data_IF_836447874295
#
_entry.id   IF_836447874295
#
_cell.length_a   1.000
_cell.length_b   1.000
_cell.length_c   1.000
_cell.angle_alpha   90.00
_cell.angle_beta   90.00
_cell.angle_gamma   90.00
#
_symmetry.space_group_name_H-M   'P 1'
#
loop_
_entity.id
_entity.type
_entity.pdbx_description
1 polymer ?
#
# COMPACT_ATOMS: atom_id res chain seq x y z
N UNK A 1 63.86 -28.53 -27.36
CA UNK A 1 62.85 -27.93 -26.32
C UNK A 1 61.87 -27.18 -27.15
N UNK A 2 60.63 -27.49 -27.29
CA UNK A 2 59.90 -27.10 -28.06
C UNK A 2 59.17 -25.93 -27.01
N UNK A 3 58.64 -24.59 -27.55
CA UNK A 3 58.10 -23.60 -26.72
C UNK A 3 56.86 -23.52 -26.13
N UNK A 4 56.37 -23.63 -25.29
CA UNK A 4 55.40 -23.42 -24.54
C UNK A 4 54.18 -22.34 -24.40
N UNK A 5 53.31 -22.85 -25.29
CA UNK A 5 51.97 -21.72 -25.76
C UNK A 5 52.12 -20.88 -23.91
N UNK A 6 52.01 -19.70 -24.86
CA UNK A 6 51.10 -18.75 -23.08
C UNK A 6 49.41 -19.12 -23.09
N UNK A 7 49.16 -19.39 -21.98
CA UNK A 7 47.69 -19.29 -21.42
C UNK A 7 47.50 -18.24 -21.49
N UNK A 8 46.70 -17.96 -22.46
CA UNK A 8 45.61 -16.12 -22.81
C UNK A 8 44.69 -16.15 -21.48
N UNK A 9 45.14 -15.95 -20.75
CA UNK A 9 44.21 -15.24 -19.57
C UNK A 9 42.82 -14.18 -19.88
N UNK A 10 41.57 -15.97 -20.30
CA UNK A 10 40.41 -15.00 -20.35
C UNK A 10 39.93 -14.00 -19.57
N UNK A 11 39.77 -12.87 -20.72
CA UNK A 11 38.95 -11.71 -19.52
C UNK A 11 37.41 -12.17 -19.30
N UNK A 12 37.81 -11.64 -18.18
CA UNK A 12 36.29 -11.86 -17.22
C UNK A 12 34.83 -11.14 -18.51
N UNK A 13 33.89 -12.01 -18.85
CA UNK A 13 32.92 -11.24 -19.66
C UNK A 13 31.89 -10.22 -19.26
N UNK A 14 32.57 -9.15 -20.51
CA UNK A 14 32.32 -8.15 -20.21
C UNK A 14 30.39 -7.93 -19.37
N UNK A 15 30.12 -7.32 -18.35
CA UNK A 15 28.77 -6.99 -17.43
C UNK A 15 27.73 -6.90 -18.90
N UNK A 16 26.90 -7.88 -18.71
CA UNK A 16 26.02 -7.76 -19.71
C UNK A 16 25.03 -6.40 -19.59
N UNK A 17 25.23 -5.55 -21.00
CA UNK A 17 24.53 -4.42 -20.95
C UNK A 17 23.30 -4.40 -20.25
N UNK A 18 22.88 -3.42 -19.54
CA UNK A 18 21.36 -3.38 -18.67
C UNK A 18 20.31 -3.15 -19.83
N UNK A 19 19.30 -3.72 -20.51
CA UNK A 19 18.92 -3.62 -21.11
C UNK A 19 17.96 -2.48 -21.39
N UNK A 20 17.65 -1.78 -20.12
CA UNK A 20 17.50 -0.13 -20.48
C UNK A 20 18.33 1.28 -20.42
N UNK A 21 19.67 1.01 -20.87
CA UNK A 21 20.63 1.55 -21.28
C UNK A 21 20.56 2.75 -19.46
N UNK A 22 20.43 2.23 -18.34
CA UNK A 22 20.24 3.10 -17.37
C UNK A 22 21.59 2.22 -16.61
N UNK A 23 22.65 3.80 -16.31
CA UNK A 23 24.03 2.82 -15.55
C UNK A 23 23.53 2.57 -13.78
N UNK A 24 23.98 0.69 -13.73
CA UNK A 24 23.21 0.62 -12.25
C UNK A 24 21.78 -0.23 -12.15
N UNK A 25 21.04 -0.10 -13.73
CA UNK A 25 19.53 -0.04 -13.11
C UNK A 25 18.98 -1.08 -12.52
N UNK A 26 19.44 -2.11 -12.68
CA UNK A 26 18.85 -3.12 -12.01
C UNK A 26 19.46 -3.29 -10.30
N UNK A 27 20.73 -2.49 -10.07
CA UNK A 27 20.49 -2.31 -8.83
C UNK A 27 19.73 -1.15 -7.75
N UNK A 28 19.70 -0.19 -8.93
CA UNK A 28 18.83 1.21 -8.41
C UNK A 28 17.74 0.34 -7.98
N UNK A 29 16.65 -0.43 -9.28
CA UNK A 29 15.26 -1.31 -9.08
C UNK A 29 15.19 -1.89 -8.11
N UNK A 30 16.27 -3.02 -7.50
CA UNK A 30 15.90 -4.19 -6.30
C UNK A 30 15.99 -2.93 -5.43
N UNK A 31 16.52 -1.94 -4.89
CA UNK A 31 16.82 -1.03 -3.84
C UNK A 31 15.22 -0.52 -3.88
N UNK A 32 14.78 0.05 -4.77
CA UNK A 32 13.38 0.55 -5.09
C UNK A 32 12.15 -0.63 -4.51
N UNK A 33 12.59 -1.82 -5.13
CA UNK A 33 11.60 -3.16 -4.68
C UNK A 33 11.40 -3.58 -3.61
N UNK A 34 12.40 -3.36 -2.88
CA UNK A 34 13.00 -3.65 -1.51
C UNK A 34 12.16 -2.35 -0.29
N UNK A 35 12.44 -1.15 -0.92
CA UNK A 35 12.33 -0.18 0.05
C UNK A 35 10.78 -0.15 -0.39
N UNK A 36 9.86 -0.41 -1.55
CA UNK A 36 8.78 -0.65 -1.63
C UNK A 36 8.11 -1.70 -0.91
N UNK A 37 8.50 -3.12 -0.80
CA UNK A 37 8.46 -4.10 -0.33
C UNK A 37 8.33 -3.94 1.67
N UNK A 38 9.08 -3.39 2.19
CA UNK A 38 9.39 -2.97 3.46
C UNK A 38 8.36 -2.30 3.97
N UNK A 39 8.04 -0.82 3.50
CA UNK A 39 6.58 -0.32 3.00
C UNK A 39 5.89 -0.67 3.39
N UNK A 40 5.65 -1.85 2.47
CA UNK A 40 4.21 -2.66 2.73
C UNK A 40 4.31 -3.70 3.92
N UNK A 41 5.11 -4.25 3.74
CA UNK A 41 5.23 -5.18 4.91
C UNK A 41 4.89 -4.33 6.59
N UNK A 42 5.73 -3.39 6.59
CA UNK A 42 5.25 -2.59 8.20
C UNK A 42 3.92 -2.19 7.88
N UNK A 43 3.41 -1.90 6.63
CA UNK A 43 1.61 -1.50 7.01
C UNK A 43 0.92 -2.22 7.41
N UNK A 44 1.33 -3.51 6.55
CA UNK A 44 0.04 -4.74 6.89
C UNK A 44 0.76 -5.60 7.80
N UNK A 45 2.05 -5.35 8.63
CA UNK A 45 2.21 -6.85 9.88
C UNK A 45 1.14 -6.26 10.92
N UNK A 46 0.06 -5.09 11.23
CA UNK A 46 -0.15 -4.88 12.46
C UNK A 46 -1.50 -5.93 12.73
N UNK A 47 -2.25 -6.29 11.57
CA UNK A 47 -3.43 -6.48 11.93
C UNK A 47 -3.25 -7.71 12.56
N UNK A 48 -2.58 -9.07 11.77
CA UNK A 48 -1.82 -10.63 13.03
C UNK A 48 -1.53 -9.84 14.10
N UNK A 49 -1.05 -8.87 14.61
CA UNK A 49 -0.28 -8.59 15.68
C UNK A 49 -1.62 -7.77 16.98
N UNK A 50 -2.49 -7.50 16.63
CA UNK A 50 -3.68 -6.40 16.88
C UNK A 50 -3.75 -7.58 18.31
N UNK A 51 -4.43 -8.41 18.20
CA UNK A 51 -4.74 -8.89 19.60
C UNK A 51 -3.42 -9.71 21.03
N UNK A 52 -2.64 -9.77 20.25
CA UNK A 52 -1.17 -9.93 20.68
C UNK A 52 -0.80 -8.85 21.62
N UNK A 53 -0.99 -7.41 20.39
CA UNK A 53 -0.50 -6.23 21.23
C UNK A 53 -1.80 -5.77 22.65
N UNK A 54 -3.15 -5.86 22.28
CA UNK A 54 -3.65 -5.65 23.12
C UNK A 54 -4.07 -7.27 24.68
N UNK A 55 -3.04 -7.77 24.31
CA UNK A 55 -3.08 -8.91 25.83
C UNK A 55 -2.13 -8.07 26.14
N UNK A 56 -0.67 -8.30 25.69
CA UNK A 56 0.56 -7.69 26.08
C UNK A 56 0.82 -6.25 27.16
N UNK A 57 -0.48 -5.66 26.41
CA UNK A 57 -0.61 -4.02 26.66
C UNK A 57 -1.82 -3.78 27.71
N UNK A 58 -1.99 -4.71 28.21
CA UNK A 58 -3.71 -5.06 28.90
C UNK A 58 -4.36 -4.03 28.39
N UNK A 59 -4.56 -4.01 27.44
CA UNK A 59 -5.73 -3.10 26.40
C UNK A 59 -7.08 -3.93 25.53
N UNK A 60 -7.81 -3.11 25.33
CA UNK A 60 -8.67 -3.28 24.87
C UNK A 60 -8.71 -3.65 23.20
N UNK A 61 -9.33 -4.71 22.85
CA UNK A 61 -8.86 -4.95 21.39
C UNK A 61 -9.10 -3.81 20.30
N UNK A 62 -10.09 -2.80 20.20
CA UNK A 62 -10.85 -1.80 19.69
C UNK A 62 -9.39 -0.27 20.38
N UNK A 63 -9.04 -0.33 21.46
CA UNK A 63 -7.88 0.57 21.73
C UNK A 63 -6.64 0.04 20.77
N UNK A 64 -6.01 -0.93 20.96
CA UNK A 64 -5.12 -1.60 19.62
C UNK A 64 -5.23 -1.02 18.53
N UNK A 65 -6.73 -1.77 18.20
CA UNK A 65 -6.91 -1.42 16.59
C UNK A 65 -6.68 0.20 16.17
N UNK A 66 -7.06 1.59 17.24
CA UNK A 66 -6.27 2.88 17.06
C UNK A 66 -5.37 3.18 16.85
N UNK A 67 -4.30 2.10 17.03
CA UNK A 67 -2.85 1.92 16.54
C UNK A 67 -2.91 1.86 15.16
N UNK A 68 -3.56 0.93 14.24
CA UNK A 68 -3.69 0.94 13.19
C UNK A 68 -4.61 1.76 12.46
N UNK A 69 -5.51 2.58 13.24
CA UNK A 69 -6.17 3.85 12.51
C UNK A 69 -4.88 5.04 12.07
N UNK A 70 -4.20 5.45 13.28
CA UNK A 70 -3.24 6.06 13.96
C UNK A 70 -2.34 6.21 12.50
N UNK A 71 -2.19 4.87 12.38
CA UNK A 71 -0.94 4.55 11.31
C UNK A 71 -1.20 4.57 9.54
N UNK A 72 -3.25 4.59 9.75
CA UNK A 72 -3.22 4.83 8.15
C UNK A 72 -3.85 6.69 8.24
N UNK A 73 -4.03 6.96 8.91
CA UNK A 73 -4.18 8.33 9.15
C UNK A 73 -3.29 9.42 8.74
N UNK A 74 -1.97 8.62 9.23
CA UNK A 74 -0.98 9.41 9.08
C UNK A 74 -0.20 9.02 7.64
N UNK A 75 -0.24 7.94 7.47
CA UNK A 75 -0.07 7.89 6.22
C UNK A 75 -0.52 8.59 4.75
N UNK A 76 -1.71 8.43 5.08
CA UNK A 76 -2.66 8.95 3.88
C UNK A 76 -2.26 10.82 3.95
N UNK A 77 -2.52 11.39 5.00
CA UNK A 77 -2.17 12.63 5.14
C UNK A 77 -0.73 13.37 4.71
N UNK A 78 0.54 12.26 4.95
CA UNK A 78 1.94 12.70 4.75
C UNK A 78 2.25 12.37 3.42
N UNK A 79 1.20 11.77 2.42
CA UNK A 79 1.51 11.50 1.03
C UNK A 79 1.63 12.76 -0.01
N UNK A 80 0.22 13.35 0.46
CA UNK A 80 0.64 15.00 -0.08
C UNK A 80 2.03 16.03 0.64
N UNK A 81 2.23 15.72 1.63
CA UNK A 81 3.62 16.43 2.38
C UNK A 81 4.69 15.81 1.50
N UNK A 82 5.10 14.77 1.38
CA UNK A 82 6.15 13.86 1.12
C UNK A 82 6.43 14.58 -0.72
N UNK A 83 4.95 14.63 -0.94
CA UNK A 83 5.03 14.43 -2.21
C UNK A 83 5.56 15.77 -2.92
N UNK A 84 5.05 17.18 -2.12
CA UNK A 84 5.83 18.49 -2.38
C UNK A 84 6.88 18.52 -1.78
N UNK A 85 7.66 17.65 -0.83
CA UNK A 85 9.14 17.45 -0.44
C UNK A 85 9.94 16.91 -1.35
N UNK A 86 9.57 15.96 -1.75
CA UNK A 86 10.17 15.23 -3.37
C UNK A 86 10.00 16.13 -4.48
N UNK A 87 9.24 16.56 -4.73
CA UNK A 87 9.55 17.95 -5.66
C UNK A 87 10.83 18.69 -5.52
N UNK A 88 10.61 19.47 -4.47
CA UNK A 88 11.96 20.37 -3.79
C UNK A 88 12.87 20.16 -3.33
N UNK A 89 12.79 18.76 -2.47
CA UNK A 89 14.36 18.32 -2.10
C UNK A 89 14.89 17.25 -2.87
N UNK A 90 14.04 16.38 -3.55
CA UNK A 90 14.65 15.78 -4.24
C UNK A 90 14.46 14.31 -4.05
N UNK A 91 13.67 13.22 -4.62
CA UNK A 91 13.33 11.74 -4.97
C UNK A 91 14.10 11.21 -3.52
N UNK A 92 15.59 10.66 -3.91
CA UNK A 92 16.22 10.22 -3.07
C UNK A 92 16.93 10.77 -1.49
N UNK A 93 16.97 11.76 -1.66
CA UNK A 93 16.62 12.59 -0.35
C UNK A 93 15.71 12.45 0.59
N UNK A 94 14.28 12.71 0.03
CA UNK A 94 12.92 12.15 0.87
C UNK A 94 13.12 10.97 0.97
N UNK A 95 13.36 10.21 0.12
CA UNK A 95 12.97 8.48 0.22
C UNK A 95 13.96 8.10 2.01
N UNK A 96 15.56 9.38 1.77
CA UNK A 96 16.19 8.68 2.82
C UNK A 96 15.73 9.42 4.08
N UNK A 97 15.08 10.74 4.02
CA UNK A 97 14.77 11.29 5.39
C UNK A 97 13.52 10.04 6.04
N UNK A 98 12.46 10.16 5.03
CA UNK A 98 11.27 8.99 5.80
C UNK A 98 11.66 7.88 5.70
N UNK A 99 13.25 6.76 5.56
CA UNK A 99 13.49 6.16 6.08
C UNK A 99 13.98 5.92 7.45
N UNK A 100 14.75 7.33 7.53
CA UNK A 100 15.19 7.44 8.71
C UNK A 100 14.33 7.72 9.88
N UNK A 101 13.07 8.47 9.77
CA UNK A 101 12.14 8.61 10.58
C UNK A 101 11.40 6.93 10.90
N UNK A 102 11.11 6.94 9.82
CA UNK A 102 10.54 5.12 9.57
C UNK A 102 11.23 4.17 10.68
N UNK A 103 12.67 4.40 10.44
CA UNK A 103 13.65 3.21 11.14
C UNK A 103 13.61 3.81 12.98
N UNK A 104 13.41 5.14 13.33
CA UNK A 104 13.31 5.83 14.51
C UNK A 104 11.90 5.21 15.30
N UNK A 105 10.60 5.56 14.22
CA UNK A 105 9.46 5.32 14.91
C UNK A 105 8.82 3.52 15.14
N UNK A 106 9.96 2.82 14.12
CA UNK A 106 9.70 1.13 14.09
C UNK A 106 10.53 0.90 15.35
N UNK A 107 11.58 1.35 15.47
CA UNK A 107 12.35 1.38 16.80
C UNK A 107 11.72 1.40 17.94
N UNK A 108 10.96 2.84 18.23
CA UNK A 108 9.85 3.32 18.90
C UNK A 108 8.99 2.31 19.16
N UNK A 109 8.37 1.82 18.26
CA UNK A 109 7.20 1.02 18.42
C UNK A 109 7.71 -0.49 19.12
N UNK A 110 8.71 -0.94 18.29
CA UNK A 110 9.12 -2.15 19.38
C UNK A 110 9.55 -1.89 20.80
N UNK A 111 10.04 -0.89 20.95
CA UNK A 111 10.51 -0.66 22.74
C UNK A 111 8.99 0.18 23.68
N UNK A 112 8.06 0.20 22.86
CA UNK A 112 6.85 0.71 23.74
C UNK A 112 6.44 0.33 24.56
N UNK A 113 6.49 0.74 26.06
CA UNK A 113 6.07 0.26 27.05
C UNK A 113 4.33 0.90 27.35
N UNK A 114 3.55 1.18 26.40
CA UNK A 114 2.56 1.63 26.20
C UNK A 114 2.07 1.80 25.21
N UNK A 115 0.29 1.39 25.13
CA UNK A 115 -0.57 1.77 23.69
C UNK A 115 -0.45 2.87 23.56
N UNK A 116 -0.39 4.02 24.14
CA UNK A 116 -0.14 5.59 23.53
C UNK A 116 1.43 6.05 22.96
N UNK A 117 2.06 5.37 23.65
CA UNK A 117 3.65 5.62 23.30
C UNK A 117 3.50 4.43 21.83
N UNK A 118 2.92 3.20 21.57
CA UNK A 118 3.10 2.87 20.33
C UNK A 118 2.00 3.41 19.64
N UNK A 119 1.01 3.84 19.62
CA UNK A 119 0.22 4.70 19.03
C UNK A 119 1.00 5.65 18.20
N UNK A 120 1.66 6.62 18.96
CA UNK A 120 2.64 7.67 18.86
C UNK A 120 3.60 7.94 17.65
N UNK A 121 4.38 6.51 17.81
CA UNK A 121 5.72 5.98 17.29
C UNK A 121 4.72 5.29 15.96
N UNK A 122 3.64 4.85 15.70
CA UNK A 122 3.08 4.23 14.65
C UNK A 122 2.77 5.33 13.63
N UNK A 123 2.11 5.95 14.52
CA UNK A 123 1.76 7.66 13.90
C UNK A 123 2.94 7.89 12.79
N UNK A 124 3.96 8.36 13.38
CA UNK A 124 5.28 8.69 12.81
C UNK A 124 5.82 7.58 11.91
N UNK A 125 5.71 5.95 12.16
CA UNK A 125 6.58 5.28 11.30
C UNK A 125 5.12 5.11 9.90
N UNK A 126 3.75 4.87 10.09
CA UNK A 126 3.32 5.31 8.96
C UNK A 126 3.44 6.23 8.43
N UNK A 127 3.32 7.63 8.80
CA UNK A 127 3.63 8.76 8.06
C UNK A 127 4.69 8.72 7.34
N UNK A 128 6.21 8.12 8.16
CA UNK A 128 6.97 8.26 7.16
C UNK A 128 7.55 7.28 5.97
N UNK A 129 6.65 5.77 6.12
CA UNK A 129 6.91 4.72 5.33
C UNK A 129 5.80 5.75 4.47
N UNK A 130 4.86 6.46 4.27
CA UNK A 130 4.04 7.06 3.22
C UNK A 130 4.78 7.45 1.97
N UNK A 131 6.25 7.89 1.95
CA UNK A 131 7.23 8.50 1.39
C UNK A 131 7.22 7.80 -0.01
N UNK A 132 8.15 6.34 0.77
CA UNK A 132 8.57 5.03 -0.14
C UNK A 132 7.73 4.55 -2.05
N UNK A 133 6.80 4.07 -1.63
CA UNK A 133 6.32 4.19 -2.96
C UNK A 133 5.78 5.25 -4.08
N UNK A 134 5.46 5.69 -3.67
CA UNK A 134 5.16 7.35 -4.53
C UNK A 134 6.28 7.57 -4.80
N UNK A 135 7.65 7.75 -3.94
CA UNK A 135 9.03 8.49 -4.76
C UNK A 135 9.56 7.64 -5.16
N UNK A 136 9.38 6.11 -5.07
CA UNK A 136 10.36 5.27 -5.47
C UNK A 136 9.57 5.01 -7.44
N UNK A 137 8.15 4.97 -7.58
CA UNK A 137 7.88 5.40 -8.70
C UNK A 137 7.91 6.46 -9.72
N UNK A 138 8.14 7.84 -8.73
CA UNK A 138 8.39 9.11 -9.43
C UNK A 138 9.87 8.72 -9.71
N UNK A 139 10.65 8.10 -9.00
CA UNK A 139 12.03 8.02 -9.06
C UNK A 139 12.50 7.49 -10.64
N UNK A 140 11.78 5.94 -11.05
CA UNK A 140 11.46 5.54 -12.02
C UNK A 140 10.89 6.18 -13.34
N UNK A 141 9.95 6.78 -13.24
CA UNK A 141 9.46 7.78 -14.30
C UNK A 141 10.50 8.87 -14.84
N UNK A 142 11.63 9.43 -13.74
CA UNK A 142 12.53 10.20 -13.92
C UNK A 142 13.47 9.80 -15.02
N UNK A 143 13.78 8.73 -13.93
CA UNK A 143 15.45 7.68 -13.96
C UNK A 143 15.33 7.14 -16.07
N UNK A 144 14.23 6.38 -16.09
CA UNK A 144 13.85 5.45 -16.96
C UNK A 144 13.43 5.82 -18.33
N UNK A 145 14.05 5.64 -19.56
CA UNK A 145 13.21 6.18 -21.00
C UNK A 145 11.97 5.86 -21.00
N UNK A 146 11.26 6.51 -21.58
CA UNK A 146 9.84 6.27 -21.95
C UNK A 146 9.06 4.78 -22.32
N UNK A 147 10.16 4.15 -22.98
CA UNK A 147 9.70 3.37 -24.05
C UNK A 147 9.81 2.02 -23.03
N UNK A 148 10.67 1.91 -22.30
CA UNK A 148 11.45 1.16 -21.15
C UNK A 148 10.71 0.72 -19.46
N UNK A 149 10.10 2.10 -19.22
CA UNK A 149 10.13 2.24 -18.38
C UNK A 149 8.72 1.36 -17.26
N UNK A 150 7.73 1.09 -18.20
CA UNK A 150 6.68 0.25 -17.88
C UNK A 150 6.69 -1.33 -17.09
N UNK A 151 7.93 -1.62 -17.07
CA UNK A 151 8.08 -2.76 -16.38
C UNK A 151 9.18 -2.68 -15.21
N UNK A 152 10.29 -1.64 -15.23
CA UNK A 152 10.78 -1.03 -13.79
C UNK A 152 9.02 -0.56 -13.04
N UNK A 153 8.35 0.33 -13.39
CA UNK A 153 7.39 0.76 -12.66
C UNK A 153 6.58 -0.50 -12.72
N UNK A 154 6.11 -1.86 -12.62
CA UNK A 154 5.27 -2.73 -12.87
C UNK A 154 6.30 -3.63 -11.29
N UNK A 155 7.02 -3.96 -11.64
CA UNK A 155 8.09 -4.63 -10.49
C UNK A 155 8.32 -3.83 -9.51
N UNK A 156 7.98 -2.87 -8.91
CA UNK A 156 8.16 -1.87 -7.49
C UNK A 156 6.55 -2.14 -7.48
N UNK A 157 5.91 -1.91 -8.17
CA UNK A 157 4.44 -2.44 -7.53
C UNK A 157 4.19 -3.93 -7.28
N UNK A 158 4.81 -4.71 -7.92
CA UNK A 158 4.50 -6.14 -7.54
C UNK A 158 5.41 -6.78 -6.27
N UNK A 159 6.52 -6.01 -6.00
CA UNK A 159 7.14 -6.00 -5.02
C UNK A 159 6.33 -5.37 -3.86
N UNK A 160 5.42 -4.38 -3.60
CA UNK A 160 4.24 -3.69 -2.65
C UNK A 160 4.03 -4.96 -2.13
N UNK A 161 2.78 -5.29 -3.76
CA UNK A 161 1.89 -6.68 -3.61
C UNK A 161 2.31 -7.81 -2.54
N UNK A 162 4.05 -8.16 -3.06
CA UNK A 162 4.15 -9.17 -2.17
C UNK A 162 4.68 -9.18 -1.04
N UNK A 163 5.04 -7.81 -0.62
CA UNK A 163 5.27 -7.41 0.79
C UNK A 163 3.87 -7.54 1.51
N UNK A 164 2.40 -7.45 0.74
CA UNK A 164 1.12 -7.67 1.59
C UNK A 164 1.19 -9.02 1.97
N UNK A 165 1.74 -10.14 1.10
CA UNK A 165 1.30 -11.38 1.42
C UNK A 165 2.43 -11.46 2.86
N UNK A 166 3.28 -10.85 2.27
CA UNK A 166 5.00 -11.79 3.09
C UNK A 166 4.45 -11.43 4.19
N UNK A 167 3.91 -9.69 5.00
CA UNK A 167 3.29 -8.89 6.30
C UNK A 167 2.62 -9.56 6.81
N UNK A 168 1.19 -9.96 5.98
CA UNK A 168 0.10 -11.01 7.28
C UNK A 168 1.14 -12.32 7.30
N UNK A 169 1.33 -12.81 6.88
CA UNK A 169 1.78 -14.11 6.63
C UNK A 169 3.33 -14.30 8.09
N UNK A 170 3.91 -13.68 7.34
CA UNK A 170 5.24 -13.34 8.63
C UNK A 170 5.05 -12.67 9.66
N UNK A 171 4.32 -11.76 9.94
CA UNK A 171 4.24 -11.18 11.27
C UNK A 171 3.10 -11.68 12.05
N UNK A 172 2.10 -12.51 11.73
CA UNK A 172 1.46 -13.36 12.27
C UNK A 172 2.54 -14.63 13.09
N UNK A 173 3.27 -15.44 12.22
CA UNK A 173 4.37 -16.29 12.61
C UNK A 173 5.20 -15.43 13.30
N UNK A 174 6.05 -14.51 13.36
CA UNK A 174 6.93 -13.93 14.44
C UNK A 174 6.36 -13.10 15.29
N UNK A 175 4.90 -12.98 15.29
CA UNK A 175 4.22 -12.81 16.73
C UNK A 175 4.33 -13.16 17.54
N UNK A 176 3.52 -14.69 17.10
CA UNK A 176 3.46 -16.25 17.90
C UNK A 176 4.70 -16.56 18.44
N UNK A 177 5.54 -16.51 17.68
CA UNK A 177 7.11 -17.83 17.86
C UNK A 177 7.70 -16.41 18.86
N UNK A 178 8.18 -15.27 18.61
CA UNK A 178 9.50 -14.35 19.27
C UNK A 178 8.52 -13.13 19.77
N UNK A 179 7.52 -12.91 19.56
CA UNK A 179 6.83 -11.58 20.02
C UNK A 179 6.54 -10.21 18.78
N UNK A 180 5.43 -9.91 19.09
CA UNK A 180 4.98 -8.63 18.41
C UNK A 180 6.28 -7.65 18.53
N UNK A 181 6.90 -7.40 19.45
CA UNK A 181 8.21 -5.83 18.97
C UNK A 181 9.18 -6.36 18.23
N UNK A 182 9.46 -7.69 17.56
CA UNK A 182 10.40 -7.94 17.00
C UNK A 182 10.05 -8.10 15.70
N UNK A 183 8.52 -8.02 15.48
CA UNK A 183 8.10 -7.70 13.92
C UNK A 183 8.29 -6.28 13.61
N UNK A 184 8.28 -5.31 14.77
CA UNK A 184 8.41 -3.17 14.22
C UNK A 184 9.88 -3.31 14.33
N UNK A 185 10.99 -4.14 15.02
CA UNK A 185 12.13 -4.12 15.12
C UNK A 185 12.92 -4.33 13.59
N UNK A 186 12.21 -5.56 12.99
CA UNK A 186 12.99 -6.05 11.91
C UNK A 186 12.71 -5.08 11.02
N UNK A 187 11.31 -4.71 10.87
CA UNK A 187 11.05 -3.43 9.65
C UNK A 187 11.76 -2.45 10.23
N UNK A 188 11.94 -1.85 11.14
CA UNK A 188 12.89 -0.66 11.67
C UNK A 188 14.35 -1.37 11.19
N UNK A 189 14.71 -2.21 11.61
CA UNK A 189 16.03 -2.42 10.88
C UNK A 189 16.46 -2.54 9.57
N UNK A 190 15.71 -2.94 8.88
CA UNK A 190 15.30 -2.84 7.35
C UNK A 190 15.22 -1.34 6.71
N UNK A 191 14.22 -0.87 7.25
CA UNK A 191 14.04 0.88 7.18
C UNK A 191 15.56 1.22 7.24
N UNK A 192 16.25 1.39 8.27
CA UNK A 192 17.54 1.50 8.59
C UNK A 192 18.87 1.36 7.25
N UNK A 193 18.82 -0.44 7.31
CA UNK A 193 19.68 -0.62 6.41
C UNK A 193 19.19 0.09 4.44
N UNK A 194 18.05 0.05 4.25
CA UNK A 194 17.06 0.94 3.43
C UNK A 194 18.25 2.08 3.38
N UNK A 195 18.11 3.10 4.39
CA UNK A 195 18.43 4.42 4.83
C UNK A 195 20.00 4.54 4.24
N UNK A 196 20.68 3.51 4.30
CA UNK A 196 22.16 3.44 3.95
C UNK A 196 22.19 3.12 2.21
N UNK A 197 21.50 1.89 2.12
CA UNK A 197 21.71 1.80 0.61
C UNK A 197 21.48 2.43 -0.55
N UNK A 198 20.38 3.21 0.44
CA UNK A 198 19.89 4.12 -0.95
C UNK A 198 21.06 5.45 -1.05
N UNK A 199 22.15 5.85 -0.30
CA UNK A 199 23.16 6.45 -0.37
C UNK A 199 23.78 6.80 -2.09
N UNK A 200 24.06 5.57 -2.12
CA UNK A 200 24.43 5.12 -3.77
C UNK A 200 23.21 5.71 -4.88
N UNK A 201 22.43 6.05 -4.80
CA UNK A 201 21.82 6.65 -5.68
C UNK A 201 21.68 8.06 -6.17
N UNK A 202 22.01 8.37 -7.53
CA UNK A 202 21.81 9.83 -8.01
C UNK A 202 20.54 10.13 -7.98
N UNK A 203 20.78 11.06 -7.19
CA UNK A 203 19.21 12.26 -7.40
C UNK A 203 18.98 12.59 -8.72
N UNK A 204 17.72 12.34 -9.28
CA UNK A 204 17.14 12.94 -10.64
C UNK A 204 17.56 14.01 -10.89
N UNK A 205 17.98 14.75 -12.20
CA UNK A 205 18.64 16.64 -12.73
C UNK A 205 16.84 16.89 -12.99
N UNK A 206 16.05 16.13 -13.03
CA UNK A 206 14.46 17.14 -13.09
C UNK A 206 14.10 17.42 -11.67
N UNK A 207 14.80 17.33 -10.49
CA UNK A 207 14.20 18.12 -9.52
C UNK A 207 15.09 19.39 -9.24
N UNK A 208 16.26 19.71 -10.34
CA UNK A 208 16.86 20.94 -10.13
C UNK A 208 15.74 21.97 -11.21
N UNK A 209 14.88 22.08 -11.38
CA UNK A 209 14.40 22.66 -12.99
C UNK A 209 12.90 22.73 -12.16
N UNK A 210 12.03 22.48 -11.43
CA UNK A 210 11.15 22.61 -10.33
C UNK A 210 10.81 23.93 -10.08
N UNK A 211 10.21 24.64 -10.93
CA UNK A 211 10.08 26.52 -10.67
C UNK A 211 8.97 26.52 -9.66
N UNK A 212 9.92 26.81 -8.18
CA UNK A 212 8.86 26.45 -6.59
C UNK A 212 8.05 27.91 -6.43
N UNK A 213 6.49 27.41 -7.18
CA UNK A 213 6.20 28.83 -7.04
C UNK A 213 5.23 29.07 -5.64
N UNK A 214 6.69 28.67 -4.61
CA UNK A 214 5.78 28.74 -2.97
C UNK A 214 4.87 27.65 -2.37
N UNK A 215 4.31 27.79 -1.52
CA UNK A 215 2.74 27.44 -1.01
C UNK A 215 1.61 27.37 -2.24
N UNK A 216 1.28 28.51 -3.26
CA UNK A 216 0.13 28.45 -3.95
C UNK A 216 0.39 27.77 -5.05
N UNK A 217 1.76 27.31 -4.99
CA UNK A 217 2.43 26.22 -6.28
C UNK A 217 1.73 24.79 -6.56
N UNK A 218 1.87 24.96 -4.64
CA UNK A 218 1.22 23.23 -4.20
C UNK A 218 0.07 23.27 -4.11
N UNK A 219 -0.69 24.06 -3.47
CA UNK A 219 -2.18 24.75 -2.61
C UNK A 219 -3.06 24.75 -4.27
N UNK A 220 -3.18 25.24 -5.23
CA UNK A 220 -3.31 25.47 -6.73
C UNK A 220 -4.14 24.16 -7.20
N UNK A 221 -2.59 23.08 -7.76
CA UNK A 221 -3.13 22.04 -8.50
C UNK A 221 -4.66 21.29 -7.44
N UNK A 222 -4.35 20.90 -6.13
CA UNK A 222 -5.18 20.21 -5.15
C UNK A 222 -6.45 20.74 -5.38
N UNK A 223 -6.66 22.34 -5.35
CA UNK A 223 -7.69 23.13 -5.35
C UNK A 223 -8.57 22.50 -7.01
N UNK A 224 -7.94 22.65 -7.49
CA UNK A 224 -8.40 22.12 -8.81
C UNK A 224 -9.10 21.05 -9.37
N UNK A 225 -8.10 20.32 -8.33
CA UNK A 225 -9.49 18.46 -8.07
C UNK A 225 -10.61 18.29 -7.98
N UNK A 226 -10.27 19.45 -6.51
CA UNK A 226 -11.25 19.55 -5.65
C UNK A 226 -12.60 20.32 -6.02
N UNK A 227 -12.31 21.02 -6.90
CA UNK A 227 -13.13 22.19 -7.54
C UNK A 227 -13.87 21.13 -8.70
N UNK A 228 -13.20 19.82 -8.96
CA UNK A 228 -13.65 19.06 -10.26
C UNK A 228 -14.95 18.53 -9.63
N UNK A 229 -16.02 18.14 -10.30
CA UNK A 229 -17.31 17.28 -10.25
C UNK A 229 -16.44 16.08 -10.04
N UNK A 230 -16.15 15.27 -11.30
CA UNK A 230 -15.77 13.83 -11.18
C UNK A 230 -14.81 13.62 -10.19
N UNK A 231 -13.81 14.60 -10.16
CA UNK A 231 -12.49 14.30 -9.05
C UNK A 231 -13.51 13.89 -7.58
N UNK A 232 -14.13 14.54 -6.69
CA UNK A 232 -15.06 14.62 -5.89
C UNK A 232 -15.65 13.27 -5.59
N UNK A 233 -15.99 12.68 -7.07
CA UNK A 233 -17.05 11.51 -6.91
C UNK A 233 -16.09 10.41 -6.94
N UNK A 234 -14.78 10.27 -7.46
CA UNK A 234 -13.45 8.98 -7.41
C UNK A 234 -12.61 9.36 -6.05
N UNK A 235 -13.21 10.44 -5.43
CA UNK A 235 -12.56 10.36 -4.06
C UNK A 235 -13.18 10.03 -2.85
N UNK A 236 -14.48 10.71 -3.27
CA UNK A 236 -15.48 9.62 -2.33
C UNK A 236 -15.46 8.37 -2.33
N UNK A 237 -15.49 7.93 -3.07
CA UNK A 237 -15.43 6.12 -3.95
C UNK A 237 -14.11 5.89 -3.29
N UNK A 238 -12.93 6.63 -3.22
CA UNK A 238 -11.53 6.13 -2.57
C UNK A 238 -11.59 6.09 -0.95
N UNK A 239 -12.52 6.44 -0.59
CA UNK A 239 -12.87 7.03 1.36
C UNK A 239 -13.42 6.02 1.32
N UNK A 240 -14.89 5.33 0.67
CA UNK A 240 -15.66 4.34 0.73
C UNK A 240 -15.04 3.22 0.56
N UNK A 241 -13.98 2.92 -0.09
CA UNK A 241 -13.25 2.00 -0.45
C UNK A 241 -12.15 1.71 0.85
N UNK A 242 -11.58 2.53 1.54
CA UNK A 242 -10.81 2.52 1.90
C UNK A 242 -11.54 1.89 3.59
N UNK A 243 -13.02 2.30 3.77
CA UNK A 243 -13.66 2.05 4.95
C UNK A 243 -13.48 0.18 4.83
N UNK A 244 -14.07 0.06 3.27
CA UNK A 244 -15.03 -1.22 3.26
C UNK A 244 -13.92 -2.71 3.08
N UNK A 245 -13.00 -2.16 2.43
CA UNK A 245 -11.50 -3.20 1.58
C UNK A 245 -10.60 -2.93 2.92
N UNK A 246 -9.51 -1.84 3.38
CA UNK A 246 -8.20 -1.47 4.03
C UNK A 246 -8.84 -1.63 5.77
N UNK A 247 -10.01 -1.27 6.00
CA UNK A 247 -10.12 -1.31 7.43
C UNK A 247 -10.86 -2.35 7.68
N UNK A 248 -12.19 -2.78 6.98
CA UNK A 248 -12.38 -4.17 6.95
C UNK A 248 -11.65 -5.45 7.05
N UNK A 249 -10.22 -5.81 6.15
CA UNK A 249 -9.41 -6.10 6.21
C UNK A 249 -8.57 -6.38 7.32
N UNK A 250 -8.33 -4.95 8.12
CA UNK A 250 -7.64 -5.34 9.59
C UNK A 250 -8.19 -5.90 10.51
N UNK A 251 -9.82 -6.40 10.44
CA UNK A 251 -10.19 -6.91 11.59
C UNK A 251 -10.06 -8.68 10.86
N UNK A 252 -9.88 -9.04 9.84
CA UNK A 252 -10.10 -10.62 9.68
C UNK A 252 -9.05 -11.65 10.73
N UNK A 253 -7.86 -10.84 10.73
CA UNK A 253 -6.76 -11.48 11.50
C UNK A 253 -7.53 -11.84 12.97
N UNK A 254 -7.70 -10.43 13.57
CA UNK A 254 -7.94 -10.66 14.86
C UNK A 254 -9.79 -11.36 14.87
N UNK A 255 -10.37 -11.67 14.18
CA UNK A 255 -11.73 -12.04 14.40
C UNK A 255 -11.55 -13.97 14.03
N UNK A 256 -10.46 -14.42 13.62
CA UNK A 256 -10.05 -15.75 13.50
C UNK A 256 -9.68 -16.20 15.23
N UNK A 257 -8.24 -14.81 15.73
CA UNK A 257 -8.03 -15.09 16.84
C UNK A 257 -9.01 -15.34 17.83
N UNK A 258 -9.83 -14.33 17.69
CA UNK A 258 -11.39 -14.16 18.80
C UNK A 258 -11.58 -16.21 18.43
N UNK A 259 -11.62 -17.09 17.64
CA UNK A 259 -12.09 -18.24 17.39
C UNK A 259 -10.78 -18.91 18.00
N UNK A 260 -9.78 -18.97 18.95
CA UNK A 260 -8.58 -19.76 19.30
C UNK A 260 -7.69 -19.85 18.29
N UNK A 261 -7.99 -19.14 17.26
CA UNK A 261 -6.59 -19.51 15.78
C UNK A 261 -5.01 -18.47 16.70
N UNK A 262 -4.04 -19.22 15.97
CA UNK A 262 -2.84 -18.40 17.09
C UNK A 262 -2.91 -17.06 15.81
N UNK A 263 -2.09 -16.08 16.03
CA UNK A 263 -1.93 -15.01 15.18
C UNK A 263 -1.03 -15.82 13.63
N UNK A 264 -0.50 -16.61 14.19
CA UNK A 264 0.62 -17.41 12.84
C UNK A 264 -0.41 -17.91 11.55
N UNK A 265 -1.19 -18.65 12.23
CA UNK A 265 -2.48 -18.94 10.98
C UNK A 265 -3.67 -17.98 10.83
N UNK A 266 -3.51 -16.93 11.75
CA UNK A 266 -4.91 -15.82 11.43
C UNK A 266 -4.29 -14.67 10.34
N UNK A 267 -2.60 -15.09 10.43
CA UNK A 267 -1.68 -14.27 9.50
C UNK A 267 -2.17 -14.98 8.26
N UNK A 268 -1.21 -15.75 8.52
CA UNK A 268 -1.70 -16.99 7.01
C UNK A 268 -3.05 -16.77 6.48
N UNK A 269 -3.53 -17.14 6.74
CA UNK A 269 -4.77 -17.01 6.68
C UNK A 269 -5.73 -15.75 5.59
N UNK A 270 -5.26 -14.57 6.19
CA UNK A 270 -5.67 -13.47 5.86
C UNK A 270 -4.39 -12.69 4.90
N UNK A 271 -3.46 -13.26 4.76
CA UNK A 271 -2.23 -13.21 3.55
C UNK A 271 -2.70 -13.43 2.35
N UNK A 272 -4.47 -14.32 2.23
CA UNK A 272 -4.87 -14.35 1.23
C UNK A 272 -5.21 -13.23 -0.21
N UNK A 273 -5.38 -12.44 0.59
CA UNK A 273 -5.26 -10.64 0.03
C UNK A 273 -4.32 -10.59 -0.67
N UNK A 274 -3.21 -10.67 -0.22
CA UNK A 274 -1.93 -10.02 -1.19
C UNK A 274 -1.91 -11.41 -2.26
N UNK A 275 -2.00 -12.41 -2.34
CA UNK A 275 -1.96 -13.37 -3.25
C UNK A 275 -3.49 -13.62 -4.21
N UNK A 276 -4.40 -12.93 -3.38
CA UNK A 276 -5.51 -12.93 -4.37
C UNK A 276 -5.28 -11.55 -5.47
N UNK A 277 -4.89 -10.61 -5.11
CA UNK A 277 -4.19 -9.12 -5.86
C UNK A 277 -2.88 -9.79 -6.66
N UNK A 278 -2.28 -10.27 -6.40
CA UNK A 278 -1.24 -11.16 -7.39
C UNK A 278 -1.54 -11.96 -7.99
N UNK A 279 -2.46 -13.02 -7.63
CA UNK A 279 -3.30 -13.19 -9.37
C UNK A 279 -4.04 -12.72 -9.87
N UNK A 280 -5.03 -12.14 -9.59
CA UNK A 280 -6.12 -11.09 -9.91
C UNK A 280 -5.69 -9.74 -10.80
N UNK A 281 -4.31 -9.56 -10.15
CA UNK A 281 -3.56 -8.80 -10.85
C UNK A 281 -3.00 -9.11 -12.70
N UNK A 282 -2.57 -10.34 -12.47
CA UNK A 282 -2.43 -11.05 -14.02
C UNK A 282 -4.21 -10.99 -14.80
N UNK A 283 -4.94 -11.39 -14.39
CA UNK A 283 -5.83 -11.41 -15.22
C UNK A 283 -6.33 -10.23 -15.32
N UNK A 284 -6.68 -9.06 -14.63
CA UNK A 284 -7.03 -7.65 -15.00
C UNK A 284 -5.80 -6.94 -16.37
N UNK A 285 -4.39 -7.17 -16.72
CA UNK A 285 -3.76 -7.12 -17.46
C UNK A 285 -4.31 -7.62 -18.67
N UNK A 286 -5.14 -9.17 -18.71
CA UNK A 286 -5.17 -9.50 -20.12
C UNK A 286 -6.60 -8.94 -20.35
N UNK A 287 -7.34 -8.19 -19.64
CA UNK A 287 -8.78 -7.69 -19.81
C UNK A 287 -8.91 -6.22 -20.10
N UNK A 288 -7.59 -5.60 -19.77
CA UNK A 288 -7.84 -4.33 -20.11
C UNK A 288 -7.64 -4.24 -21.54
N UNK A 289 -8.59 -3.36 -22.10
CA UNK A 289 -8.49 -2.72 -23.61
C UNK A 289 -9.48 -3.85 -24.23
N UNK A 290 -9.81 -4.87 -23.47
CA UNK A 290 -11.28 -5.92 -23.74
C UNK A 290 -12.30 -5.38 -23.29
N UNK A 291 -12.26 -5.42 -22.12
CA UNK A 291 -13.52 -5.11 -21.00
C UNK A 291 -13.26 -3.45 -20.84
N UNK A 292 -14.54 -2.72 -21.15
CA UNK A 292 -14.87 -1.44 -20.67
C UNK A 292 -14.47 -1.04 -18.84
N UNK A 293 -13.89 0.14 -18.72
CA UNK A 293 -13.88 0.37 -17.51
C UNK A 293 -14.59 0.23 -16.46
N UNK A 294 -16.03 0.57 -17.10
CA UNK A 294 -16.99 0.30 -15.91
C UNK A 294 -17.41 -0.93 -15.86
N UNK A 295 -17.07 -1.81 -16.39
CA UNK A 295 -17.29 -3.48 -16.47
C UNK A 295 -16.04 -4.06 -15.43
N UNK A 296 -15.37 -3.26 -15.64
CA UNK A 296 -13.99 -3.93 -14.86
C UNK A 296 -13.86 -3.64 -13.31
N UNK A 297 -15.01 -2.46 -13.03
CA UNK A 297 -15.21 -1.47 -11.54
C UNK A 297 -16.51 -2.57 -11.35
N UNK A 298 -17.58 -3.08 -12.17
CA UNK A 298 -18.44 -3.86 -11.80
C UNK A 298 -17.46 -5.14 -11.32
N UNK A 299 -16.97 -6.06 -12.02
CA UNK A 299 -16.30 -7.28 -11.63
C UNK A 299 -15.46 -6.65 -10.56
N UNK A 300 -14.58 -6.25 -10.66
CA UNK A 300 -14.25 -5.70 -8.69
C UNK A 300 -15.27 -5.78 -7.79
N UNK A 301 -16.24 -5.25 -8.29
CA UNK A 301 -16.88 -4.88 -7.30
C UNK A 301 -17.88 -6.29 -6.54
N UNK A 302 -17.80 -6.77 -7.67
CA UNK A 302 -18.51 -8.49 -7.77
C UNK A 302 -17.63 -9.36 -6.45
N UNK A 303 -16.43 -9.00 -6.70
CA UNK A 303 -15.54 -10.15 -6.16
C UNK A 303 -15.54 -9.07 -4.44
N UNK A 304 -15.52 -8.18 -4.40
CA UNK A 304 -15.68 -6.73 -2.69
C UNK A 304 -17.21 -7.34 -2.40
N UNK A 305 -18.96 -7.47 -3.09
CA UNK A 305 -19.59 -7.77 -2.57
C UNK A 305 -19.48 -9.43 -1.69
N UNK A 306 -18.72 -10.56 -2.82
CA UNK A 306 -18.89 -11.56 -2.19
C UNK A 306 -17.59 -11.56 -1.18
N UNK A 307 -16.84 -11.45 -1.30
CA UNK A 307 -15.44 -11.35 -0.10
C UNK A 307 -16.17 -11.39 1.23
N UNK A 308 -17.73 -10.35 1.26
CA UNK A 308 -18.11 -10.02 2.75
C UNK A 308 -18.90 -10.96 3.25
N UNK A 309 -20.04 -11.58 2.14
CA UNK A 309 -21.23 -12.00 2.63
C UNK A 309 -20.30 -13.51 3.49
N UNK A 310 -19.68 -14.97 3.16
CA UNK A 310 -19.32 -15.27 4.45
C UNK A 310 -18.85 -15.47 5.51
N UNK A 311 -17.70 -13.77 5.77
CA UNK A 311 -18.18 -13.64 6.96
C UNK A 311 -18.94 -12.54 7.85
N UNK A 312 -19.84 -12.27 7.06
CA UNK A 312 -20.97 -11.89 7.63
C UNK A 312 -21.96 -13.08 7.85
N UNK A 313 -22.12 -13.84 7.69
CA UNK A 313 -22.84 -14.81 8.16
C UNK A 313 -22.02 -16.16 9.46
N UNK A 314 -20.96 -16.51 8.77
CA UNK A 314 -19.68 -17.42 9.85
C UNK A 314 -18.69 -16.98 9.66
N UNK A 315 -17.83 -16.60 11.00
CA UNK A 315 -16.57 -16.31 10.48
C UNK A 315 -15.83 -17.77 11.18
N UNK A 316 -14.75 -18.18 10.15
CA UNK A 316 -14.22 -19.34 10.00
C UNK A 316 -13.24 -19.22 9.00
N UNK A 317 -11.87 -20.13 9.00
CA UNK A 317 -10.49 -20.22 8.32
C UNK A 317 -10.93 -20.31 6.31
N UNK A 318 -12.17 -21.19 6.30
CA UNK A 318 -12.54 -20.68 4.80
C UNK A 318 -13.35 -19.64 4.36
N UNK A 319 -13.84 -19.24 5.31
CA UNK A 319 -14.43 -17.41 5.18
C UNK A 319 -13.67 -16.28 5.16
N UNK A 320 -12.90 -16.13 5.76
CA UNK A 320 -11.75 -15.32 5.95
C UNK A 320 -10.65 -15.71 4.74
N UNK A 321 -10.67 -16.91 4.33
CA UNK A 321 -9.44 -16.82 3.03
C UNK A 321 -10.45 -16.64 2.10
N UNK A 322 -11.24 -16.72 1.94
CA UNK A 322 -12.00 -16.53 0.55
C UNK A 322 -12.39 -14.94 0.45
N UNK A 323 -12.66 -14.33 1.75
CA UNK A 323 -12.76 -13.19 1.92
C UNK A 323 -11.54 -11.98 1.41
N UNK A 324 -10.30 -13.00 2.26
CA UNK A 324 -9.17 -12.61 1.60
C UNK A 324 -8.85 -12.51 0.63
N UNK A 325 -8.97 -13.44 -0.42
CA UNK A 325 -8.68 -13.52 -1.84
C UNK A 325 -9.48 -12.63 -2.48
N UNK A 326 -11.13 -12.66 -2.15
CA UNK A 326 -11.80 -12.03 -3.03
C UNK A 326 -11.53 -10.33 -3.08
N UNK A 327 -11.03 -9.77 -1.64
CA UNK A 327 -11.01 -8.86 -1.64
C UNK A 327 -9.73 -8.05 -2.86
N UNK A 328 -8.67 -9.18 -2.74
CA UNK A 328 -7.58 -9.47 -3.53
C UNK A 328 -8.24 -8.89 -4.92
N UNK A 329 -9.16 -9.61 -5.28
CA UNK A 329 -9.58 -9.64 -6.47
C UNK A 329 -10.34 -7.99 -6.97
N UNK A 330 -11.09 -7.67 -5.79
CA UNK A 330 -11.82 -6.05 -5.69
C UNK A 330 -10.42 -5.19 -5.77
N UNK A 331 -9.68 -5.65 -4.99
CA UNK A 331 -8.05 -4.63 -5.21
C UNK A 331 -7.21 -4.55 -6.67
N UNK A 332 -7.50 -5.66 -7.47
CA UNK A 332 -7.04 -5.77 -8.41
C UNK A 332 -7.56 -5.46 -9.54
N UNK A 333 -9.06 -5.70 -9.46
CA UNK A 333 -9.79 -4.84 -10.69
C UNK A 333 -10.70 -3.24 -10.06
N UNK A 334 -11.64 -3.16 -8.83
CA UNK A 334 -12.03 -2.01 -8.41
C UNK A 334 -11.19 -1.05 -8.34
N UNK A 335 -9.89 -1.39 -7.44
CA UNK A 335 -9.20 0.03 -6.42
C UNK A 335 -8.16 0.83 -8.35
N UNK A 336 -7.93 -0.62 -8.76
CA UNK A 336 -6.94 -0.40 -10.16
C UNK A 336 -7.84 0.92 -11.08
N UNK A 337 -8.72 0.43 -11.34
CA UNK A 337 -9.70 1.11 -12.04
C UNK A 337 -10.29 2.32 -11.30
N UNK A 338 -10.64 2.67 -9.96
CA UNK A 338 -10.93 3.65 -10.09
C UNK A 338 -9.41 4.78 -9.61
N UNK A 339 -8.26 4.13 -9.11
CA UNK A 339 -6.93 5.15 -9.27
C UNK A 339 -6.83 5.45 -10.47
N UNK A 340 -6.96 4.44 -11.65
CA UNK A 340 -6.83 5.03 -13.68
C UNK A 340 -7.57 6.36 -13.64
N UNK A 341 -8.65 6.01 -13.10
CA UNK A 341 -10.08 6.71 -13.33
C UNK A 341 -9.48 8.52 -12.46
N UNK A 342 -9.15 8.39 -11.53
CA UNK A 342 -8.26 9.40 -10.79
C UNK A 342 -6.97 10.30 -11.67
N UNK A 343 -6.41 9.41 -12.59
CA UNK A 343 -5.46 9.83 -13.52
C UNK A 343 -5.88 10.77 -14.16
N UNK A 344 -7.18 10.39 -14.99
CA UNK A 344 -7.73 10.92 -16.25
C UNK A 344 -8.82 12.33 -15.96
N UNK A 345 -9.60 12.54 -14.97
CA UNK A 345 -10.37 13.33 -14.55
C UNK A 345 -9.90 14.81 -14.35
N UNK A 346 -8.78 14.87 -14.02
CA UNK A 346 -8.28 16.47 -14.28
C UNK A 346 -6.75 15.97 -14.70
N UNK A 347 -6.46 16.29 -16.07
CA UNK A 347 -5.37 15.97 -16.75
C UNK A 347 -4.15 16.87 -16.33
N UNK A 348 -4.19 17.85 -16.07
CA UNK A 348 -3.71 19.03 -15.89
C UNK A 348 -2.91 18.86 -14.63
N UNK A 349 -3.50 18.36 -13.37
CA UNK A 349 -3.50 18.21 -11.83
C UNK A 349 -3.13 16.79 -12.06
N UNK A 350 -2.62 15.99 -12.77
CA UNK A 350 -2.43 14.27 -12.41
C UNK A 350 -2.17 13.44 -11.08
N UNK A 351 -0.64 14.65 -10.93
CA UNK A 351 -0.33 14.25 -9.97
C UNK A 351 -0.64 14.44 -8.34
N UNK A 352 -1.86 15.40 -8.35
CA UNK A 352 -2.80 15.83 -6.99
C UNK A 352 -3.15 15.15 -7.23
N UNK A 353 -4.26 14.95 -8.19
CA UNK A 353 -5.17 13.98 -8.01
C UNK A 353 -5.06 12.39 -7.25
N UNK A 354 -4.02 11.63 -7.62
CA UNK A 354 -3.35 10.21 -7.55
C UNK A 354 -2.93 10.61 -5.80
N UNK A 355 -2.06 12.03 -5.70
CA UNK A 355 -1.67 11.89 -3.99
C UNK A 355 -2.98 12.20 -3.28
N UNK A 356 -4.06 12.92 -3.88
CA UNK A 356 -5.53 13.04 -2.66
C UNK A 356 -6.02 11.30 -3.00
N UNK A 357 -6.31 11.07 -4.11
CA UNK A 357 -6.75 9.36 -4.33
C UNK A 357 -6.44 8.42 -2.98
N UNK A 358 -5.11 8.66 -2.86
CA UNK A 358 -4.35 7.67 -2.00
C UNK A 358 -4.87 8.11 -0.53
N UNK A 359 -4.33 9.76 -0.32
CA UNK A 359 -4.80 10.52 1.09
C UNK A 359 -6.45 10.14 1.05
N UNK A 360 -7.01 10.11 0.31
CA UNK A 360 -8.79 9.65 1.00
C UNK A 360 -9.05 8.81 1.14
N UNK A 361 -8.26 7.36 0.41
CA UNK A 361 -8.03 6.39 0.46
C UNK A 361 -7.67 5.85 2.09
N UNK A 362 -6.46 6.21 2.20
CA UNK A 362 -6.06 6.22 3.95
C UNK A 362 -6.89 6.58 5.15
N UNK A 363 -7.32 7.63 5.05
CA UNK A 363 -8.73 8.35 5.62
C UNK A 363 -9.71 7.61 6.01
N UNK A 364 -10.31 7.06 4.87
CA UNK A 364 -11.16 6.06 4.97
C UNK A 364 -10.79 4.97 6.13
N UNK A 365 -9.32 4.67 5.44
CA UNK A 365 -9.04 3.39 6.35
C UNK A 365 -8.80 3.56 7.46
N UNK A 366 -8.51 4.61 8.01
CA UNK A 366 -8.26 5.15 9.16
C UNK A 366 -10.15 5.49 10.31
N UNK A 367 -10.76 6.33 9.43
CA UNK A 367 -12.61 6.57 9.98
C UNK A 367 -12.71 4.82 10.09
N UNK A 368 -12.49 4.28 9.33
CA UNK A 368 -12.95 2.99 9.37
C UNK A 368 -12.91 1.76 10.22
N UNK A 369 -11.30 1.61 10.52
CA UNK A 369 -11.09 1.03 11.38
C UNK A 369 -11.18 1.67 13.04
N UNK A 370 -11.68 2.93 13.37
CA UNK A 370 -12.10 3.48 14.59
C UNK A 370 -13.39 3.22 14.63
N UNK A 371 -14.02 3.47 13.26
CA UNK A 371 -15.46 3.41 13.75
C UNK A 371 -16.03 1.53 13.60
N UNK A 372 -15.02 0.80 13.52
CA UNK A 372 -15.48 -0.97 13.49
C UNK A 372 -14.48 -1.51 15.05
N UNK A 373 -13.97 -0.27 15.89
CA UNK A 373 -13.52 -0.60 17.34
C UNK A 373 -13.89 -1.01 18.54
N UNK A 374 -15.25 -0.52 18.67
CA UNK A 374 -16.53 -0.76 19.39
C UNK A 374 -17.07 -2.44 18.78
N UNK A 375 -17.18 -2.55 18.01
CA UNK A 375 -17.64 -3.92 17.25
C UNK A 375 -16.68 -5.18 17.82
N UNK A 376 -15.21 -5.14 17.27
CA UNK A 376 -14.48 -5.69 17.58
C UNK A 376 -13.96 -5.97 19.04
N UNK A 377 -14.38 -4.90 19.85
CA UNK A 377 -13.91 -5.02 21.70
C UNK A 377 -15.30 -5.84 21.99
N UNK A 378 -16.78 -5.70 21.29
CA UNK A 378 -17.60 -6.53 21.60
C UNK A 378 -17.78 -8.00 21.07
N UNK A 379 -16.27 -8.73 20.21
CA UNK A 379 -16.51 -9.55 19.50
C UNK A 379 -17.06 -9.79 18.40
N UNK A 380 -17.98 -8.80 17.71
CA UNK A 380 -19.50 -8.78 17.16
C UNK A 380 -18.61 -8.79 15.94
N UNK A 381 -17.66 -9.49 15.44
CA UNK A 381 -17.39 -9.68 14.23
C UNK A 381 -17.73 -9.85 12.90
N UNK A 382 -18.87 -10.49 13.03
CA UNK A 382 -19.83 -10.89 12.07
C UNK A 382 -20.97 -9.37 11.39
N UNK A 383 -21.00 -8.65 12.64
CA UNK A 383 -21.60 -7.41 12.10
C UNK A 383 -21.09 -6.83 11.82
N UNK A 384 -19.57 -6.79 12.38
CA UNK A 384 -18.61 -5.64 11.31
C UNK A 384 -18.49 -5.71 9.99
N UNK A 385 -18.34 -7.40 9.87
CA UNK A 385 -17.85 -7.84 8.28
C UNK A 385 -19.77 -7.46 7.50
N UNK A 386 -21.05 -7.77 8.09
CA UNK A 386 -22.07 -7.19 7.61
C UNK A 386 -22.24 -5.70 7.40
N UNK A 387 -21.96 -4.54 8.52
CA UNK A 387 -21.87 -3.46 7.97
C UNK A 387 -20.93 -2.72 6.68
N UNK A 388 -19.84 -3.95 6.46
CA UNK A 388 -18.58 -3.81 5.57
C UNK A 388 -19.42 -4.16 4.03
N UNK A 389 -20.50 -5.42 4.25
CA UNK A 389 -21.21 -5.77 2.89
C UNK A 389 -22.35 -4.64 2.74
N UNK A 390 -22.99 -4.38 3.48
CA UNK A 390 -24.03 -3.40 3.30
C UNK A 390 -23.25 -2.05 2.65
N UNK A 391 -22.24 -1.61 3.22
CA UNK A 391 -21.66 0.00 2.56
C UNK A 391 -20.87 -0.33 1.00
N UNK A 392 -20.37 -1.94 0.87
CA UNK A 392 -19.94 -1.99 0.13
C UNK A 392 -20.81 -2.40 -1.42
N UNK A 393 -22.08 -2.54 -1.33
CA UNK A 393 -23.09 -2.47 -2.30
C UNK A 393 -23.19 -1.14 -2.69
N UNK A 394 -23.68 -0.21 -2.24
CA UNK A 394 -23.74 1.38 -2.89
C UNK A 394 -22.43 1.61 -3.44
N UNK A 395 -21.32 1.36 -2.74
CA UNK A 395 -20.55 1.95 -3.63
C UNK A 395 -20.05 0.88 -4.35
N UNK A 396 -20.17 -0.07 -5.36
CA UNK A 396 -19.84 -0.68 -6.23
C UNK A 396 -21.04 -0.39 -7.17
N UNK A 397 -22.31 -0.33 -6.55
CA UNK A 397 -23.24 0.42 -7.70
C UNK A 397 -22.90 2.02 -8.33
N UNK A 398 -22.33 2.50 -7.57
CA UNK A 398 -22.23 4.04 -8.07
C UNK A 398 -20.83 3.94 -8.46
N UNK A 399 -19.65 2.85 -8.28
CA UNK A 399 -18.80 3.31 -9.09
C UNK A 399 -18.74 2.76 -10.80
N UNK A 400 -19.37 1.69 -10.47
CA UNK A 400 -19.75 1.34 -12.23
C UNK A 400 -20.22 2.15 -12.69
N UNK A 401 -21.77 3.14 -12.14
CA UNK A 401 -22.78 3.75 -12.97
C UNK A 401 -22.10 4.78 -12.71
N UNK A 402 -21.43 5.37 -12.32
CA UNK A 402 -20.41 6.81 -12.47
C UNK A 402 -19.32 6.66 -13.38
N UNK A 403 -18.53 5.67 -13.63
CA UNK A 403 -17.48 5.41 -14.45
C UNK A 403 -17.73 5.02 -15.82
N UNK A 404 -19.51 4.78 -15.70
CA UNK A 404 -19.74 4.33 -17.35
C UNK A 404 -20.84 5.48 -17.32
N UNK A 405 -20.93 6.49 -17.17
CA UNK A 405 -21.72 7.90 -17.09
C UNK A 405 -20.20 8.79 -17.53
N UNK A 406 -19.47 8.47 -17.04
CA UNK A 406 -18.06 9.71 -17.35
C UNK A 406 -17.63 8.45 -18.43
N UNK A 407 -17.51 7.52 -19.03
CA UNK A 407 -16.80 7.20 -20.50
C UNK A 407 -18.35 7.63 -21.64
N UNK A 408 -19.28 8.04 -21.27
CA UNK A 408 -20.13 8.64 -22.25
C UNK A 408 -20.10 9.96 -22.40
N UNK A 409 -19.97 11.01 -21.58
CA UNK A 409 -19.59 12.10 -21.47
C UNK A 409 -17.86 12.58 -21.90
N UNK A 410 -16.93 11.50 -22.20
CA UNK A 410 -15.37 12.04 -22.83
C UNK A 410 -15.85 11.38 -24.34
N UNK A 411 -16.67 10.85 -24.64
CA UNK A 411 -16.75 10.75 -26.33
C UNK A 411 -17.97 11.01 -27.13
N UNK A 412 -18.32 12.14 -26.11
CA UNK A 412 -19.65 13.16 -26.85
C UNK A 412 -19.08 15.00 -27.07
#
# INVERSE_FOLDING_TARGET
MPDRPRRSTAAAPDPVPDPAGVPDGARRLRLLQVASLVSTCDRFAIAPLLVLIAIDLDVSLGVAAGVASGYFLAYGLMQVVWGVLSDRLGRVRVMRMALCGAAAGGLASALAPSVTVLLIARIVTGGCFSALIPASLVYVGDTWPANVRQRPLSDVLAASALGTAVATAGAGLLGDLIGWRTVFALTAAAGAGLFFGLRGLPEPDSVAAADTGGLSGVLRPLGTVLADGWARIVLLLAFVEGVVVLAALTFLAPALQALGSSAAVAGLVSGGFGVGALVFSRLVRRLVGTIAPAGLAAIGGAFLVAAWIGPSITVNVATVLAAGAGLGGAWAFLHSTLQTWATQVVPQARASAVALFAAVLFLGSAAGTALAAPLADAGMFGSLFRAALVVAVPLVLTAALARWRYGRVDRA
#
